data_IF_484773026999
#
_entry.id   IF_484773026999
#
_cell.length_a   1.000
_cell.length_b   1.000
_cell.length_c   1.000
_cell.angle_alpha   90.00
_cell.angle_beta   90.00
_cell.angle_gamma   90.00
#
_symmetry.space_group_name_H-M   'P 1'
#
loop_
_entity.id
_entity.type
_entity.pdbx_description
1 polymer ?
#
# COMPACT_ATOMS: atom_id res chain seq x y z
N UNK A 1 -0.75 -19.29 -28.05
CA UNK A 1 -0.28 -18.41 -27.13
C UNK A 1 -0.36 -17.36 -27.35
N UNK A 2 -1.42 -16.40 -26.82
CA UNK A 2 -2.08 -15.52 -27.35
C UNK A 2 -0.63 -14.14 -27.14
N UNK A 3 -0.22 -13.18 -28.03
CA UNK A 3 0.66 -12.04 -28.02
C UNK A 3 0.31 -11.06 -28.22
N UNK A 4 0.35 -10.23 -27.42
CA UNK A 4 -0.02 -8.42 -27.20
C UNK A 4 0.45 -7.91 -28.90
N UNK A 5 -0.38 -7.80 -29.51
CA UNK A 5 -0.35 -6.72 -31.28
C UNK A 5 0.49 -5.64 -30.74
N UNK A 6 0.08 -4.83 -29.96
CA UNK A 6 0.61 -3.21 -29.57
C UNK A 6 1.05 -3.17 -28.21
N UNK A 7 1.70 -2.28 -28.01
CA UNK A 7 2.78 -2.17 -26.65
C UNK A 7 1.54 -0.91 -25.92
N UNK A 8 1.51 -1.52 -24.49
CA UNK A 8 0.32 -0.48 -23.36
C UNK A 8 0.87 0.64 -23.37
N UNK A 9 0.34 1.74 -23.41
CA UNK A 9 0.60 3.20 -23.97
C UNK A 9 1.15 3.62 -22.21
N UNK A 10 1.79 4.77 -21.91
CA UNK A 10 2.11 5.15 -20.81
C UNK A 10 1.29 5.64 -19.46
N UNK A 11 0.48 6.10 -19.86
CA UNK A 11 -0.91 6.20 -19.23
C UNK A 11 -1.24 5.12 -18.50
N UNK A 12 -1.88 4.05 -19.77
CA UNK A 12 -1.97 2.58 -19.20
C UNK A 12 -1.13 2.03 -17.72
N UNK A 13 0.48 1.82 -18.30
CA UNK A 13 1.01 0.82 -17.32
C UNK A 13 1.29 1.80 -16.11
N UNK A 14 0.79 3.61 -16.36
CA UNK A 14 1.02 4.07 -14.85
C UNK A 14 0.06 3.63 -13.77
N UNK A 15 -1.28 3.64 -14.46
CA UNK A 15 -2.47 3.45 -13.49
C UNK A 15 -1.71 1.96 -13.48
N UNK A 16 -1.69 1.17 -13.91
CA UNK A 16 -1.74 -0.77 -13.48
C UNK A 16 -0.61 -0.87 -12.26
N UNK A 17 0.65 0.41 -12.09
CA UNK A 17 1.66 0.35 -11.06
C UNK A 17 1.20 1.08 -10.01
N UNK A 18 0.47 2.25 -10.01
CA UNK A 18 -0.43 2.80 -9.06
C UNK A 18 -1.40 1.64 -8.13
N UNK A 19 -2.23 1.32 -8.65
CA UNK A 19 -2.71 0.25 -8.36
C UNK A 19 -1.89 -0.39 -7.30
N UNK A 20 -1.07 -1.26 -7.97
CA UNK A 20 -0.22 -2.13 -6.74
C UNK A 20 -0.05 -1.77 -5.87
N UNK A 21 0.78 -0.13 -6.02
CA UNK A 21 1.66 0.68 -4.85
C UNK A 21 0.42 1.22 -3.70
N UNK A 22 -0.65 1.43 -4.52
CA UNK A 22 -2.05 1.40 -3.57
C UNK A 22 -1.98 0.67 -2.05
N UNK A 23 -1.82 -0.16 -1.99
CA UNK A 23 -1.54 -1.46 -1.09
C UNK A 23 -0.43 -0.88 -0.18
N UNK A 24 0.64 -0.50 -0.16
CA UNK A 24 1.59 -0.24 0.50
C UNK A 24 1.31 0.98 1.48
N UNK A 25 0.47 2.08 0.31
CA UNK A 25 0.14 3.26 1.38
C UNK A 25 -0.78 2.99 2.10
N UNK A 26 -1.74 1.83 1.99
CA UNK A 26 -2.92 1.33 3.27
C UNK A 26 -1.73 0.92 4.36
N UNK A 27 -0.78 0.19 4.20
CA UNK A 27 -0.20 -0.24 4.87
C UNK A 27 0.30 0.56 5.86
N UNK A 28 1.10 1.56 5.25
CA UNK A 28 1.96 2.53 5.70
C UNK A 28 0.71 3.45 7.04
N UNK A 29 -0.10 3.75 6.25
CA UNK A 29 -1.29 4.60 7.56
C UNK A 29 -2.21 3.93 8.55
N UNK A 30 -2.22 2.17 8.32
CA UNK A 30 -2.38 1.63 9.41
C UNK A 30 -1.02 1.47 10.02
N UNK A 31 0.13 1.46 9.91
CA UNK A 31 1.15 1.14 10.14
C UNK A 31 1.49 2.53 11.42
N UNK A 32 1.71 3.90 11.35
CA UNK A 32 1.40 5.00 11.85
C UNK A 32 0.34 4.97 13.15
N UNK A 33 -0.50 4.88 12.43
CA UNK A 33 -1.66 4.66 13.22
C UNK A 33 -1.50 4.00 14.88
N UNK A 34 -0.64 2.55 14.68
CA UNK A 34 -0.50 2.04 15.48
C UNK A 34 0.86 2.34 16.30
N UNK A 35 1.77 2.62 15.89
CA UNK A 35 2.87 3.54 16.66
C UNK A 35 2.14 4.41 17.22
N UNK A 36 1.89 5.30 16.68
CA UNK A 36 1.12 6.31 17.60
C UNK A 36 0.50 5.75 19.30
N UNK A 37 -0.91 4.97 18.59
CA UNK A 37 -1.28 3.84 19.78
C UNK A 37 0.05 3.59 20.94
N UNK A 38 0.84 2.61 20.52
CA UNK A 38 1.61 1.85 21.31
C UNK A 38 2.08 3.49 21.98
N UNK A 39 3.04 4.45 21.47
CA UNK A 39 3.80 5.53 21.61
C UNK A 39 2.81 5.75 23.09
N UNK A 40 1.89 5.98 23.13
CA UNK A 40 1.37 6.16 24.19
C UNK A 40 1.12 5.55 25.47
N UNK A 41 1.75 4.44 25.27
CA UNK A 41 1.70 3.68 26.76
C UNK A 41 -0.01 3.12 27.32
N UNK A 42 -0.73 3.62 26.65
CA UNK A 42 -2.26 3.73 27.11
C UNK A 42 -2.76 2.67 27.11
N UNK A 43 -2.46 1.68 25.70
CA UNK A 43 -3.38 0.71 24.81
C UNK A 43 -2.53 -0.94 26.18
N UNK A 44 -3.57 -1.06 26.55
CA UNK A 44 -3.29 -2.12 27.93
C UNK A 44 -3.08 -3.78 26.71
N UNK A 45 -3.93 -3.47 25.61
CA UNK A 45 -4.16 -4.82 24.59
C UNK A 45 -2.75 -4.81 23.52
N UNK A 46 -1.94 -3.76 23.26
CA UNK A 46 -0.72 -3.93 22.25
C UNK A 46 0.40 -4.08 23.66
N UNK A 47 1.16 -5.71 23.64
CA UNK A 47 2.04 -5.92 24.17
C UNK A 47 3.23 -5.48 23.25
N UNK A 48 4.07 -4.74 23.60
CA UNK A 48 5.50 -4.99 22.69
C UNK A 48 6.47 -5.48 23.83
#
# INVERSE_FOLDING_TARGET
MAVPKKRTSMSKKRIRRNIWRKGGYLAGVKAFSLAKSISTGHSKSFFV
#
